data_IF_664081794311
#
_entry.id   IF_664081794311
#
_cell.length_a   1.000
_cell.length_b   1.000
_cell.length_c   1.000
_cell.angle_alpha   90.00
_cell.angle_beta   90.00
_cell.angle_gamma   90.00
#
_symmetry.space_group_name_H-M   'P 1'
#
loop_
_entity.id
_entity.type
_entity.pdbx_description
1 polymer ?
#
# COMPACT_ATOMS: atom_id res chain seq x y z
N UNK A 1 5.68 5.70 13.70
CA UNK A 1 5.69 4.49 13.96
C UNK A 1 5.17 3.96 15.40
N UNK A 2 3.86 3.53 15.22
CA UNK A 2 3.13 3.11 16.54
C UNK A 2 3.79 1.65 17.20
N UNK A 3 4.30 1.35 18.25
CA UNK A 3 4.32 -0.10 18.09
C UNK A 3 3.47 -0.93 18.55
N UNK A 4 3.03 -2.10 18.15
CA UNK A 4 2.06 -2.98 18.56
C UNK A 4 2.22 -3.60 19.61
N UNK A 5 1.16 -3.94 20.64
CA UNK A 5 1.37 -4.24 21.88
C UNK A 5 1.50 -5.49 22.26
N UNK A 6 2.81 -5.52 22.72
CA UNK A 6 3.56 -7.12 22.66
C UNK A 6 3.23 -8.26 23.08
N UNK A 7 1.72 -8.24 23.33
CA UNK A 7 0.40 -9.43 23.94
C UNK A 7 -0.75 -9.64 22.95
N UNK A 8 -0.45 -9.40 21.74
CA UNK A 8 -1.29 -9.80 20.69
C UNK A 8 -0.67 -11.72 20.52
N UNK A 9 -1.85 -12.48 20.03
CA UNK A 9 -1.53 -13.57 18.93
C UNK A 9 -0.65 -13.20 17.60
N UNK A 10 0.84 -13.68 17.30
CA UNK A 10 1.08 -13.29 16.21
C UNK A 10 -0.04 -13.46 14.85
N UNK A 11 -1.01 -14.56 14.93
CA UNK A 11 -2.07 -14.39 13.44
C UNK A 11 -2.73 -12.79 13.50
N UNK A 12 -2.50 -12.47 14.78
CA UNK A 12 -3.62 -10.62 14.94
C UNK A 12 -2.60 -9.67 14.86
N UNK A 13 -1.11 -10.36 14.81
CA UNK A 13 -0.22 -8.84 14.61
C UNK A 13 -0.10 -8.90 13.10
N UNK A 14 -0.03 -10.33 12.33
CA UNK A 14 0.00 -10.14 10.94
C UNK A 14 -1.60 -9.64 10.22
N UNK A 15 -2.52 -9.89 11.41
CA UNK A 15 -3.98 -9.27 10.20
C UNK A 15 -3.26 -7.69 10.28
N UNK A 16 -3.18 -7.57 12.02
CA UNK A 16 -3.06 -5.75 11.95
C UNK A 16 -2.02 -5.18 10.62
N UNK A 17 -1.05 -6.19 10.57
CA UNK A 17 0.03 -5.11 9.50
C UNK A 17 -0.25 -5.35 7.80
N UNK A 18 -0.58 -6.31 7.68
CA UNK A 18 -2.09 -6.65 6.41
C UNK A 18 -2.80 -5.19 5.89
N UNK A 19 -3.66 -5.09 7.44
CA UNK A 19 -4.37 -3.81 7.12
C UNK A 19 -3.87 -2.50 7.13
N UNK A 20 -2.58 -2.38 7.55
CA UNK A 20 -2.09 -1.04 7.90
C UNK A 20 -1.17 -0.96 6.68
N UNK A 21 -0.79 -1.66 6.00
CA UNK A 21 0.13 -1.73 4.79
C UNK A 21 -0.97 -1.49 3.20
N UNK A 22 -1.82 -2.23 3.80
CA UNK A 22 -3.28 -2.48 2.59
C UNK A 22 -3.89 -0.71 2.82
N UNK A 23 -3.84 0.00 3.92
CA UNK A 23 -4.08 1.43 3.74
C UNK A 23 -3.74 2.33 3.52
N UNK A 24 -1.95 1.98 3.79
CA UNK A 24 -0.71 2.88 2.88
C UNK A 24 -0.99 2.61 1.54
N UNK A 25 -0.84 1.64 0.82
CA UNK A 25 -1.38 1.66 -0.53
C UNK A 25 -2.34 1.98 -1.05
N UNK A 26 -3.58 2.15 -0.29
CA UNK A 26 -5.01 3.12 -0.91
C UNK A 26 -4.54 4.57 -0.47
N UNK A 27 -3.89 4.89 0.37
CA UNK A 27 -3.70 6.33 0.17
C UNK A 27 -2.67 6.45 -0.88
N UNK A 28 -1.19 6.18 -1.30
CA UNK A 28 -0.58 6.48 -1.97
C UNK A 28 -1.57 6.43 -3.29
N UNK A 29 -2.00 5.10 -4.01
CA UNK A 29 -2.74 5.02 -5.06
C UNK A 29 -3.92 6.36 -5.13
N UNK A 30 -4.46 6.60 -4.04
CA UNK A 30 -5.82 7.53 -4.44
C UNK A 30 -4.82 9.20 -4.45
N UNK A 31 -3.73 9.68 -3.78
CA UNK A 31 -2.95 11.55 -3.71
C UNK A 31 -2.70 10.69 -5.34
N UNK A 32 -1.93 9.44 -5.83
CA UNK A 32 -1.53 9.58 -7.24
C UNK A 32 -2.83 9.53 -8.25
N UNK A 33 -3.34 9.10 -8.16
CA UNK A 33 -5.18 8.84 -8.83
C UNK A 33 -5.59 10.83 -9.28
N UNK A 34 -5.95 11.22 -8.02
CA UNK A 34 -6.13 12.68 -7.67
C UNK A 34 -5.19 13.63 -8.31
N UNK A 35 -4.01 13.47 -8.37
CA UNK A 35 -3.23 14.64 -8.72
C UNK A 35 -3.24 14.34 -10.41
N UNK A 36 -2.99 13.08 -11.02
CA UNK A 36 -2.93 13.09 -12.57
C UNK A 36 -4.75 13.31 -12.90
N UNK A 37 -5.78 13.26 -12.18
CA UNK A 37 -7.14 13.14 -13.12
C UNK A 37 -7.70 14.65 -12.28
N UNK A 38 -7.25 15.40 -11.62
CA UNK A 38 -7.58 16.54 -10.85
C UNK A 38 -9.16 16.17 -10.16
N UNK A 39 -9.05 14.56 -9.48
CA UNK A 39 -10.73 14.12 -9.33
C UNK A 39 -10.20 13.90 -7.63
N UNK A 40 -11.06 14.27 -6.75
CA UNK A 40 -11.17 13.42 -5.87
C UNK A 40 -11.83 12.55 -5.65
N UNK A 41 -11.73 11.33 -5.39
CA UNK A 41 -11.97 10.08 -5.25
C UNK A 41 -13.10 9.55 -4.09
N UNK A 42 -14.36 9.63 -4.41
CA UNK A 42 -15.63 9.41 -3.64
C UNK A 42 -16.21 7.62 -3.50
N UNK A 43 -15.73 6.82 -3.96
CA UNK A 43 -15.88 5.42 -4.60
C UNK A 43 -14.70 4.63 -4.67
N UNK A 44 -14.75 3.58 -3.71
CA UNK A 44 -13.52 2.45 -4.19
C UNK A 44 -13.67 2.42 -5.55
N UNK A 45 -12.91 3.04 -6.04
CA UNK A 45 -12.14 1.96 -7.50
C UNK A 45 -11.35 1.64 -7.06
N UNK A 46 -11.39 0.10 -8.15
CA UNK A 46 -9.78 -0.84 -7.71
C UNK A 46 -8.94 -0.15 -7.65
N UNK A 47 -8.47 -0.34 -6.57
CA UNK A 47 -6.81 0.24 -5.62
C UNK A 47 -5.54 -0.56 -6.71
N UNK A 48 -5.98 -1.42 -7.47
CA UNK A 48 -4.98 -1.97 -8.39
C UNK A 48 -5.07 -1.23 -9.56
N UNK A 49 -5.90 -0.83 -9.97
CA UNK A 49 -6.27 0.11 -11.30
C UNK A 49 -5.72 1.32 -11.00
N UNK A 50 -5.56 1.67 -10.14
CA UNK A 50 -5.16 3.22 -9.26
C UNK A 50 -4.10 3.20 -8.94
N UNK A 51 -3.13 1.64 -8.73
CA UNK A 51 -1.91 1.67 -8.20
C UNK A 51 -1.19 2.07 -9.84
N UNK A 52 -2.11 1.71 -10.99
CA UNK A 52 -1.48 1.87 -12.35
C UNK A 52 -0.72 3.38 -12.52
N UNK A 53 -1.42 4.48 -12.05
CA UNK A 53 -1.76 5.90 -12.07
C UNK A 53 -0.03 6.41 -11.48
N UNK A 54 0.41 5.23 -11.02
CA UNK A 54 2.59 5.38 -10.18
C UNK A 54 2.83 5.26 -11.18
N UNK A 55 2.63 4.84 -12.62
CA UNK A 55 3.75 4.67 -13.48
C UNK A 55 4.22 5.81 -14.39
N UNK A 56 5.13 5.94 -14.46
CA UNK A 56 5.93 7.16 -15.50
C UNK A 56 5.09 6.97 -16.43
N UNK A 57 5.99 8.06 -17.68
CA UNK A 57 5.24 7.71 -19.30
C UNK A 57 6.57 6.29 -19.48
N UNK A 58 6.40 5.85 -20.63
CA UNK A 58 7.16 4.88 -20.92
C UNK A 58 8.99 5.31 -20.84
N UNK A 59 8.81 6.13 -21.93
CA UNK A 59 10.14 6.68 -22.44
C UNK A 59 11.19 7.71 -20.55
N UNK A 60 10.44 7.32 -19.52
CA UNK A 60 11.13 7.78 -18.32
C UNK A 60 12.23 6.82 -18.09
N UNK A 61 13.49 7.71 -17.81
CA UNK A 61 14.99 6.78 -17.27
C UNK A 61 14.74 5.76 -16.06
N UNK A 62 13.54 6.05 -15.41
CA UNK A 62 13.43 5.25 -14.14
C UNK A 62 12.49 4.30 -14.32
N UNK A 63 11.72 3.88 -15.81
CA UNK A 63 10.60 3.01 -15.82
C UNK A 63 10.38 2.30 -15.49
N UNK A 64 11.80 0.75 -15.61
CA UNK A 64 11.62 -0.23 -14.75
C UNK A 64 11.53 -0.41 -13.99
N UNK A 65 12.18 0.61 -13.21
CA UNK A 65 12.69 0.65 -11.71
C UNK A 65 10.51 0.88 -11.16
N UNK A 66 9.97 1.73 -11.59
CA UNK A 66 8.75 2.24 -10.94
C UNK A 66 8.08 1.23 -11.60
N UNK A 67 7.71 0.53 -12.74
CA UNK A 67 7.24 -0.36 -13.24
C UNK A 67 7.18 -1.88 -12.41
N UNK A 68 8.27 -2.06 -11.86
CA UNK A 68 8.59 -3.31 -10.68
C UNK A 68 7.41 -3.15 -9.43
N UNK A 69 8.21 -1.79 -9.26
CA UNK A 69 7.56 -1.39 -7.77
C UNK A 69 6.33 -1.47 -7.78
N UNK A 70 5.54 -0.86 -8.62
CA UNK A 70 3.93 -0.92 -8.82
C UNK A 70 3.31 -2.50 -9.16
N UNK A 71 4.77 -3.06 -9.60
CA UNK A 71 3.70 -4.69 -10.14
C UNK A 71 4.10 -5.28 -9.21
N UNK A 72 4.90 -5.07 -7.73
CA UNK A 72 5.01 -5.48 -6.45
C UNK A 72 3.80 -5.27 -5.55
N UNK A 73 3.81 -3.62 -5.72
CA UNK A 73 2.51 -2.76 -4.93
C UNK A 73 1.36 -3.84 -5.02
N UNK A 74 0.56 -3.75 -6.51
CA UNK A 74 -0.41 -4.91 -6.90
C UNK A 74 -0.42 -6.11 -6.60
N UNK A 75 0.71 -7.10 -6.38
CA UNK A 75 0.43 -8.55 -5.56
C UNK A 75 0.57 -8.00 -4.59
N UNK A 76 1.23 -7.21 -3.32
CA UNK A 76 1.10 -6.90 -1.85
C UNK A 76 -0.29 -6.74 -1.93
N UNK A 77 -1.04 -5.69 -2.61
CA UNK A 77 -2.43 -5.87 -2.28
C UNK A 77 -3.12 -6.84 -2.25
N UNK A 78 -3.25 -7.40 -3.20
CA UNK A 78 -4.09 -8.93 -3.63
C UNK A 78 -3.81 -9.25 -2.28
N UNK A 79 -2.54 -9.53 -1.58
CA UNK A 79 -2.04 -10.79 -0.76
C UNK A 79 -2.49 -10.46 0.41
N UNK A 80 -2.47 -9.30 0.70
CA UNK A 80 -3.34 -8.80 2.01
C UNK A 80 -4.69 -8.80 2.45
N UNK A 81 -4.99 -8.40 1.10
CA UNK A 81 -6.32 -8.35 0.70
C UNK A 81 -7.32 -10.17 1.07
N UNK A 82 -6.19 -11.30 0.53
CA UNK A 82 -6.98 -12.58 0.79
C UNK A 82 -6.72 -12.85 1.97
N UNK A 83 -5.57 -12.24 3.08
CA UNK A 83 -5.49 -12.39 4.13
C UNK A 83 -6.72 -11.71 5.09
N UNK A 84 -7.29 -10.63 4.45
CA UNK A 84 -7.94 -9.49 5.55
C UNK A 84 -9.25 -10.23 5.24
N UNK A 85 -10.00 -10.67 4.18
CA UNK A 85 -10.74 -11.18 4.08
C UNK A 85 -11.02 -13.04 4.02
N UNK A 86 -10.27 -13.29 5.15
CA UNK A 86 -9.64 -15.16 5.38
C UNK A 86 -9.91 -15.69 4.29
N UNK A 87 -9.37 -15.50 2.85
CA UNK A 87 -9.05 -16.29 1.90
C UNK A 87 -7.50 -17.37 1.91
N UNK A 88 -6.52 -16.79 2.78
CA UNK A 88 -5.63 -17.25 3.34
C UNK A 88 -5.44 -16.82 4.88
N UNK A 89 -5.29 -17.88 5.66
CA UNK A 89 -4.97 -18.07 6.94
C UNK A 89 -3.37 -17.08 6.94
N UNK A 90 -4.25 -16.01 8.16
CA UNK A 90 -2.87 -15.45 8.93
C UNK A 90 -1.64 -15.55 9.61
N UNK A 91 -2.26 -17.06 10.06
CA UNK A 91 -1.77 -17.92 11.14
C UNK A 91 -0.23 -18.68 9.52
N UNK A 92 -0.61 -18.99 8.81
CA UNK A 92 -0.19 -19.23 7.41
C UNK A 92 0.63 -18.33 6.57
N UNK A 93 1.02 -17.36 6.80
CA UNK A 93 1.74 -16.23 6.31
C UNK A 93 2.96 -16.23 7.08
N UNK A 94 4.06 -16.75 5.90
CA UNK A 94 5.65 -16.08 6.68
C UNK A 94 5.97 -15.05 6.96
N UNK A 95 7.07 -14.64 7.73
CA UNK A 95 7.45 -13.36 8.18
C UNK A 95 7.87 -12.83 6.97
N UNK A 96 8.90 -13.74 6.44
CA UNK A 96 9.52 -13.25 5.11
C UNK A 96 8.33 -12.65 3.93
N UNK A 97 6.94 -12.72 4.00
CA UNK A 97 6.16 -12.20 3.05
C UNK A 97 5.82 -11.24 3.98
N UNK A 98 5.62 -10.83 5.54
CA UNK A 98 5.52 -9.55 5.09
C UNK A 98 6.55 -8.33 5.54
N UNK A 99 7.69 -8.74 5.47
CA UNK A 99 8.89 -8.06 5.30
C UNK A 99 8.62 -7.87 3.73
N UNK A 100 8.29 -8.14 3.34
CA UNK A 100 8.34 -8.44 1.56
C UNK A 100 7.17 -6.72 1.06
N UNK A 101 6.37 -7.38 1.96
CA UNK A 101 5.21 -6.19 1.99
C UNK A 101 6.04 -4.71 2.42
N UNK A 102 6.52 -4.91 3.41
CA UNK A 102 6.46 -3.38 4.32
C UNK A 102 7.53 -2.84 3.84
N UNK A 103 8.57 -4.24 2.73
CA UNK A 103 9.59 -3.28 2.22
C UNK A 103 8.73 -2.87 0.93
N UNK A 104 8.21 -3.19 0.09
CA UNK A 104 7.15 -2.67 -1.41
C UNK A 104 6.63 -1.52 -0.83
N UNK A 105 6.15 -1.53 0.29
CA UNK A 105 5.35 0.25 0.60
C UNK A 105 6.50 1.71 0.98
N UNK A 106 7.51 0.48 1.55
CA UNK A 106 8.75 1.42 1.94
C UNK A 106 8.83 1.94 0.45
N UNK A 107 9.37 1.24 0.07
CA UNK A 107 10.05 1.14 -1.68
C UNK A 107 8.94 2.52 -2.65
N UNK A 108 8.03 2.07 -2.56
CA UNK A 108 6.75 2.85 -3.20
C UNK A 108 7.06 4.50 -2.54
N UNK A 109 6.98 4.74 -0.94
CA UNK A 109 7.19 5.99 -0.81
C UNK A 109 8.38 6.58 -0.80
N UNK A 110 9.59 6.00 -1.24
CA UNK A 110 10.72 6.38 -1.42
C UNK A 110 10.57 6.86 -2.98
N UNK A 111 10.16 6.29 -3.35
CA UNK A 111 9.60 6.72 -4.79
C UNK A 111 8.84 7.83 -5.64
N UNK A 112 7.93 7.86 -4.50
CA UNK A 112 6.61 8.87 -4.87
C UNK A 112 6.42 9.42 -2.97
N UNK A 113 7.87 10.84 -3.05
CA UNK A 113 8.23 11.14 -1.76
C UNK A 113 6.75 12.42 -1.34
N UNK A 114 7.10 13.01 -2.55
CA UNK A 114 5.64 14.37 -2.53
C UNK A 114 4.52 14.01 -2.10
N UNK A 115 4.17 12.43 -1.74
CA UNK A 115 3.16 12.34 -1.56
C UNK A 115 2.80 11.31 -0.20
N UNK A 116 3.61 11.75 0.43
CA UNK A 116 4.20 11.28 1.86
C UNK A 116 3.31 12.16 2.96
N UNK A 117 3.62 13.29 2.28
CA UNK A 117 3.61 14.42 3.33
C UNK A 117 1.86 15.11 2.86
N UNK A 118 1.04 14.93 2.01
CA UNK A 118 -0.27 15.22 1.53
C UNK A 118 -1.00 13.87 1.72
N UNK A 119 -0.42 12.93 1.98
CA UNK A 119 -1.32 11.75 2.64
C UNK A 119 -1.74 11.64 4.23
N UNK A 120 -3.13 12.55 3.72
CA UNK A 120 -3.98 12.78 5.42
C UNK A 120 -4.67 11.38 5.56
N UNK A 121 -4.62 11.42 7.05
CA UNK A 121 -5.83 10.09 6.98
C UNK A 121 -7.16 11.09 6.77
N UNK A 122 -8.30 10.31 6.01
CA UNK A 122 -9.52 10.19 5.39
C UNK A 122 -10.39 10.88 6.97
N UNK A 123 -10.54 9.92 7.77
CA UNK A 123 -10.69 10.01 9.08
C UNK A 123 -10.18 11.11 10.39
N UNK A 124 -8.84 11.06 10.39
CA UNK A 124 -8.42 11.81 11.52
C UNK A 124 -7.32 12.90 11.06
N UNK A 125 -7.69 13.26 9.56
CA UNK A 125 -6.44 14.46 8.98
C UNK A 125 -5.20 15.02 9.35
N UNK A 126 -4.66 13.41 10.38
CA UNK A 126 -3.55 13.75 10.53
C UNK A 126 -2.33 13.32 8.93
N UNK A 127 -1.52 13.71 8.92
CA UNK A 127 -0.21 13.22 7.67
C UNK A 127 0.03 12.10 8.43
N UNK A 128 0.63 10.85 7.69
CA UNK A 128 1.09 9.81 7.50
C UNK A 128 2.09 9.36 7.81
#
# INVERSE_FOLDING_TARGET
MCELPTCLPAATVTRLRAHQLRNQLELISAAAFGNKTGTTITRHRSVGARLLTLLPAPDAPDWDVRYLAVRRARYCYATTCDVLHGRTSAVNVPTSRVKEWEETVSELLRLWPERAGDVVCPDCRQPV
#
